data_IF_588355272590
#
_entry.id   IF_588355272590
#
_cell.length_a   1.000
_cell.length_b   1.000
_cell.length_c   1.000
_cell.angle_alpha   90.00
_cell.angle_beta   90.00
_cell.angle_gamma   90.00
#
_symmetry.space_group_name_H-M   'P 1'
#
loop_
_entity.id
_entity.type
_entity.pdbx_description
1 polymer ?
#
# COMPACT_ATOMS: atom_id res chain seq x y z
N UNK A 1 15.20 14.84 19.83
CA UNK A 1 14.74 14.97 18.11
C UNK A 1 14.56 13.47 17.76
N UNK A 2 13.37 13.28 16.64
CA UNK A 2 13.19 12.23 15.73
C UNK A 2 13.88 12.36 14.72
N UNK A 3 14.34 11.21 14.36
CA UNK A 3 15.44 10.98 13.06
C UNK A 3 14.34 10.94 11.93
N UNK A 4 15.18 10.48 10.80
CA UNK A 4 14.67 9.87 9.14
C UNK A 4 14.16 8.71 9.33
N UNK A 5 14.02 7.97 10.51
CA UNK A 5 13.15 6.68 10.90
C UNK A 5 13.30 6.42 12.02
N UNK A 6 12.28 5.71 12.38
CA UNK A 6 11.77 5.34 13.81
C UNK A 6 11.29 3.79 13.89
N UNK A 7 12.25 3.11 14.74
CA UNK A 7 11.94 1.52 14.99
C UNK A 7 10.09 1.66 16.01
N UNK A 8 9.65 1.07 15.32
CA UNK A 8 8.19 0.31 15.56
C UNK A 8 8.32 -0.96 16.42
N UNK A 9 8.49 -1.33 17.92
CA UNK A 9 8.48 -2.11 18.32
C UNK A 9 6.87 -3.45 17.69
N UNK A 10 5.89 -2.74 17.59
CA UNK A 10 4.78 -3.46 17.16
C UNK A 10 4.55 -4.11 15.66
N UNK A 11 5.60 -3.65 14.99
CA UNK A 11 5.61 -3.84 13.56
C UNK A 11 7.32 -4.66 13.33
N UNK A 12 7.82 -4.90 14.53
CA UNK A 12 9.41 -4.95 14.18
C UNK A 12 10.39 -4.44 12.92
N UNK A 13 10.17 -3.92 12.91
CA UNK A 13 10.78 -2.74 11.75
C UNK A 13 10.69 -1.50 11.69
N UNK A 14 11.49 -0.85 11.22
CA UNK A 14 11.62 0.62 10.62
C UNK A 14 10.40 1.46 9.67
N UNK A 15 9.92 2.56 10.25
CA UNK A 15 8.76 3.34 9.44
C UNK A 15 9.11 5.25 9.20
N UNK A 16 8.27 5.47 8.60
CA UNK A 16 8.62 6.95 8.83
C UNK A 16 8.11 7.68 9.66
N UNK A 17 9.18 8.40 10.38
CA UNK A 17 8.48 8.93 11.81
C UNK A 17 6.84 9.03 11.83
N UNK A 18 6.30 9.61 12.96
CA UNK A 18 4.75 10.05 13.08
C UNK A 18 4.88 11.41 13.98
N UNK A 19 3.79 12.37 13.28
CA UNK A 19 3.59 13.67 14.29
C UNK A 19 2.77 13.42 15.29
N UNK A 20 3.43 13.98 16.32
CA UNK A 20 2.47 12.67 17.91
C UNK A 20 1.71 11.79 17.57
N UNK A 21 2.77 10.67 17.48
CA UNK A 21 2.00 8.80 17.46
C UNK A 21 1.31 8.65 16.26
N UNK A 22 0.64 9.92 15.58
CA UNK A 22 -0.79 9.37 14.83
C UNK A 22 -0.25 9.81 13.30
N UNK A 23 -0.23 11.27 12.50
CA UNK A 23 0.18 11.15 11.01
C UNK A 23 1.49 10.60 10.81
N UNK A 24 1.55 9.84 9.75
CA UNK A 24 2.87 9.65 9.14
C UNK A 24 3.10 11.21 8.48
N UNK A 25 4.61 12.04 9.14
CA UNK A 25 5.53 12.88 8.53
C UNK A 25 5.04 13.38 6.99
N UNK A 26 4.51 12.49 6.19
CA UNK A 26 4.50 13.01 5.00
C UNK A 26 3.00 12.89 4.81
N UNK A 27 2.07 13.01 5.44
CA UNK A 27 0.63 13.15 5.07
C UNK A 27 0.45 14.83 5.06
N UNK A 28 -0.21 15.02 4.05
CA UNK A 28 -0.59 16.10 2.94
C UNK A 28 -2.03 16.15 3.03
N UNK A 29 -2.76 17.24 2.95
CA UNK A 29 -3.93 17.12 2.30
C UNK A 29 -4.22 18.20 1.27
N UNK A 30 -5.54 17.96 0.70
CA UNK A 30 -5.46 18.30 -0.72
C UNK A 30 -7.02 19.63 -0.06
N UNK A 31 -7.46 20.54 -1.11
CA UNK A 31 -8.30 21.79 -1.38
C UNK A 31 -9.47 21.09 -1.03
N UNK A 32 -10.18 19.53 -0.92
CA UNK A 32 -11.09 18.53 -0.24
C UNK A 32 -10.91 18.35 0.97
N UNK A 33 -9.49 18.39 1.43
CA UNK A 33 -9.28 17.83 3.20
C UNK A 33 -9.39 16.54 2.87
N UNK A 34 -8.89 16.04 1.35
CA UNK A 34 -8.57 14.44 1.32
C UNK A 34 -7.28 14.18 1.70
N UNK A 35 -7.04 13.33 2.57
CA UNK A 35 -5.42 12.95 2.84
C UNK A 35 -5.06 12.36 1.60
N UNK A 36 -3.33 12.83 1.88
CA UNK A 36 -2.60 12.11 0.52
C UNK A 36 -1.40 12.21 0.62
N UNK A 37 -0.33 11.24 0.02
CA UNK A 37 1.23 11.06 0.67
C UNK A 37 1.89 12.62 -0.24
N UNK A 38 2.67 13.21 0.56
CA UNK A 38 3.35 14.20 0.11
C UNK A 38 4.29 13.84 -1.16
N UNK A 39 4.64 12.61 -0.96
CA UNK A 39 6.05 12.31 -1.73
C UNK A 39 5.25 11.96 -2.93
N UNK A 40 3.97 11.31 -3.07
CA UNK A 40 3.29 10.67 -4.14
C UNK A 40 2.99 11.99 -5.18
N UNK A 41 2.33 12.70 -4.34
CA UNK A 41 2.21 14.37 -4.70
C UNK A 41 3.52 14.55 -5.83
N UNK A 42 4.28 15.14 -4.92
CA UNK A 42 5.41 15.86 -5.72
C UNK A 42 6.08 15.03 -6.83
N UNK A 43 5.87 13.45 -6.29
CA UNK A 43 6.08 12.67 -7.52
C UNK A 43 5.04 12.78 -9.16
N UNK A 44 3.70 12.75 -8.74
CA UNK A 44 2.91 13.42 -9.71
C UNK A 44 2.95 14.41 -10.48
N UNK A 45 3.59 15.65 -10.00
CA UNK A 45 3.95 16.76 -10.15
C UNK A 45 5.18 17.31 -10.79
N UNK A 46 5.84 15.82 -11.19
CA UNK A 46 6.97 16.02 -11.98
C UNK A 46 8.29 17.24 -10.54
N UNK A 47 8.30 17.40 -9.65
CA UNK A 47 9.02 17.71 -8.90
C UNK A 47 10.19 17.24 -7.89
N UNK A 48 9.94 15.15 -8.41
CA UNK A 48 10.80 14.12 -7.98
C UNK A 48 10.67 12.77 -8.86
N UNK A 49 11.82 12.33 -9.06
CA UNK A 49 11.95 10.79 -9.64
C UNK A 49 11.33 10.26 -8.54
N UNK A 50 11.45 10.69 -7.16
CA UNK A 50 11.05 9.25 -6.15
C UNK A 50 9.70 9.39 -5.97
N UNK A 51 9.07 8.66 -6.32
CA UNK A 51 7.82 7.64 -6.38
C UNK A 51 7.43 7.27 -4.23
N UNK A 52 6.30 7.15 -3.75
CA UNK A 52 6.06 6.90 -2.61
C UNK A 52 6.89 5.24 -1.94
N UNK A 53 7.39 4.99 -0.84
CA UNK A 53 7.95 3.66 -0.75
C UNK A 53 6.80 2.30 -1.27
N UNK A 54 7.58 1.81 -1.30
CA UNK A 54 6.64 0.49 -2.54
C UNK A 54 5.51 -0.22 -0.98
N UNK A 55 6.03 -0.15 -0.39
CA UNK A 55 5.77 -0.66 0.84
C UNK A 55 4.07 0.46 1.59
N UNK A 56 4.05 1.64 0.96
CA UNK A 56 3.52 2.32 0.95
C UNK A 56 2.25 2.16 -0.37
N UNK A 57 2.77 1.90 -1.29
CA UNK A 57 1.98 2.19 -2.39
C UNK A 57 1.43 0.95 -2.39
N UNK A 58 1.86 0.09 -1.95
CA UNK A 58 1.11 -1.55 -1.63
C UNK A 58 -0.01 -1.40 -0.69
N UNK A 59 0.00 -0.90 0.49
CA UNK A 59 -1.18 -0.78 1.32
C UNK A 59 -2.54 -0.76 0.92
N UNK A 60 -3.41 -1.62 0.91
CA UNK A 60 -3.41 -2.42 2.46
C UNK A 60 -3.07 -4.07 1.98
N UNK A 61 -1.97 -4.18 1.47
CA UNK A 61 -1.12 -5.31 0.80
C UNK A 61 0.16 -5.21 1.85
N UNK A 62 0.34 -6.17 2.67
CA UNK A 62 2.22 -6.04 3.44
C UNK A 62 2.43 -7.22 3.64
N UNK A 63 3.48 -7.35 2.82
CA UNK A 63 4.54 -8.05 1.87
C UNK A 63 5.59 -9.15 3.22
N UNK A 64 5.43 -10.25 3.95
CA UNK A 64 6.20 -10.47 4.57
C UNK A 64 6.98 -12.07 3.59
N UNK A 65 8.37 -11.26 4.04
CA UNK A 65 9.60 -12.52 3.27
C UNK A 65 9.99 -13.82 4.34
N UNK A 66 9.66 -15.09 3.79
CA UNK A 66 10.52 -15.84 3.74
C UNK A 66 11.78 -16.27 3.40
N UNK A 67 12.66 -16.08 4.02
CA UNK A 67 14.04 -16.25 3.29
C UNK A 67 14.46 -17.86 3.36
N UNK A 68 14.09 -18.58 4.27
CA UNK A 68 14.49 -19.88 4.32
C UNK A 68 13.66 -20.95 3.24
N UNK A 69 12.67 -20.35 3.00
CA UNK A 69 11.69 -20.74 1.72
C UNK A 69 11.52 -20.25 0.65
N UNK A 70 12.21 -19.41 0.23
CA UNK A 70 12.14 -18.60 -0.47
C UNK A 70 11.06 -17.86 -1.30
N UNK A 71 10.10 -17.48 -0.48
CA UNK A 71 8.83 -16.78 -0.80
C UNK A 71 8.43 -15.56 -0.12
N UNK A 72 7.38 -14.84 -0.82
CA UNK A 72 6.62 -13.37 -0.48
C UNK A 72 5.38 -14.32 0.11
N UNK A 73 4.72 -13.71 0.92
CA UNK A 73 3.43 -13.72 1.30
C UNK A 73 3.03 -12.45 1.29
N UNK A 74 1.60 -12.12 0.58
CA UNK A 74 0.84 -10.92 0.53
C UNK A 74 -0.29 -11.34 1.47
N UNK A 75 0.06 -10.05 2.37
CA UNK A 75 -0.92 -10.29 3.24
C UNK A 75 -1.91 -8.94 3.21
N UNK A 76 -3.39 -8.91 3.17
CA UNK A 76 -4.16 -7.72 3.08
C UNK A 76 -4.13 -7.49 5.25
N UNK A 77 -3.91 -6.37 5.21
CA UNK A 77 -3.83 -5.75 6.78
C UNK A 77 -5.30 -5.02 6.61
N UNK A 78 -5.94 -5.90 8.03
CA UNK A 78 -7.34 -5.38 8.17
C UNK A 78 -7.38 -4.83 9.43
N UNK A 79 -7.95 -3.75 9.56
CA UNK A 79 -8.45 -2.72 10.51
C UNK A 79 -9.65 -1.86 10.50
N UNK A 80 -10.03 -1.00 11.51
CA UNK A 80 -11.72 -0.37 11.66
C UNK A 80 -11.56 0.78 10.35
N UNK A 81 -10.09 1.64 10.36
CA UNK A 81 -10.28 2.80 9.20
C UNK A 81 -10.58 2.19 7.64
N UNK A 82 -10.48 1.06 7.23
CA UNK A 82 -10.92 0.94 5.89
C UNK A 82 -12.34 0.65 5.65
N UNK A 83 -12.84 0.30 6.61
CA UNK A 83 -14.31 0.40 6.72
C UNK A 83 -15.11 0.73 5.48
N UNK A 84 -14.77 2.04 5.04
CA UNK A 84 -15.74 2.90 4.42
C UNK A 84 -14.74 2.59 2.94
N UNK A 85 -13.93 2.04 2.83
CA UNK A 85 -13.12 1.50 1.51
C UNK A 85 -13.79 0.22 0.93
N UNK A 86 -13.80 -0.60 1.89
CA UNK A 86 -14.41 -1.96 1.69
C UNK A 86 -15.83 -1.68 1.64
N UNK A 87 -16.64 -0.63 2.13
CA UNK A 87 -18.06 -0.68 1.98
C UNK A 87 -18.24 -0.12 -0.01
N UNK A 88 -17.32 1.14 -0.15
CA UNK A 88 -17.03 1.26 -1.24
C UNK A 88 -16.61 0.20 -2.70
N UNK A 89 -15.15 -0.72 -2.32
CA UNK A 89 -15.22 -1.63 -2.92
C UNK A 89 -16.03 -2.90 -3.09
N UNK A 90 -17.16 -3.11 -1.88
CA UNK A 90 -18.26 -4.14 -2.17
C UNK A 90 -19.20 -3.06 -3.24
N UNK A 91 -19.02 -2.24 -3.29
CA UNK A 91 -20.42 -1.39 -4.10
C UNK A 91 -19.88 -1.51 -5.81
N UNK A 92 -18.58 -1.44 -5.67
CA UNK A 92 -18.17 -1.56 -6.94
C UNK A 92 -17.95 -3.05 -7.53
N UNK A 93 -17.83 -3.85 -6.57
CA UNK A 93 -17.49 -4.77 -7.20
C UNK A 93 -15.78 -4.73 -7.08
N UNK A 94 -15.02 -4.28 -6.36
CA UNK A 94 -13.68 -4.03 -6.86
C UNK A 94 -12.83 -5.08 -5.53
N UNK A 95 -12.21 -5.74 -6.10
CA UNK A 95 -11.34 -6.40 -5.36
C UNK A 95 -10.02 -5.96 -5.24
N UNK A 96 -9.18 -5.85 -4.12
CA UNK A 96 -8.41 -5.38 -3.48
C UNK A 96 -7.01 -5.33 -4.25
N UNK A 97 -6.79 -6.24 -4.58
CA UNK A 97 -5.33 -6.36 -5.97
C UNK A 97 -5.57 -5.78 -7.01
N UNK A 98 -6.90 -5.71 -7.67
CA UNK A 98 -7.43 -4.50 -8.65
C UNK A 98 -7.03 -3.27 -8.26
N UNK A 99 -7.49 -2.70 -7.32
CA UNK A 99 -7.11 -1.30 -6.81
C UNK A 99 -5.97 -0.90 -6.63
N UNK A 100 -4.87 -1.99 -6.52
CA UNK A 100 -3.67 -2.06 -6.21
C UNK A 100 -2.78 -2.25 -7.33
N UNK A 101 -3.62 -2.42 -8.53
CA UNK A 101 -2.57 -2.65 -9.91
C UNK A 101 -1.58 -1.99 -9.87
N UNK A 102 -1.14 -0.92 -9.77
CA UNK A 102 -0.20 -0.03 -10.24
C UNK A 102 0.90 -0.45 -9.41
N UNK A 103 0.41 -1.06 -8.06
CA UNK A 103 1.37 -1.20 -6.98
C UNK A 103 2.09 -2.69 -7.04
N UNK A 104 1.26 -3.01 -7.53
CA UNK A 104 1.90 -4.75 -7.86
C UNK A 104 2.37 -4.58 -9.05
N UNK A 105 1.94 -3.88 -10.12
CA UNK A 105 3.06 -3.94 -11.12
C UNK A 105 4.18 -3.48 -11.21
N UNK A 106 4.46 -2.30 -10.29
CA UNK A 106 5.69 -2.24 -9.77
C UNK A 106 6.33 -2.76 -9.54
N UNK A 107 5.87 -3.49 -8.50
CA UNK A 107 6.83 -4.48 -7.68
C UNK A 107 7.41 -5.67 -8.01
N UNK A 108 6.61 -6.34 -8.92
CA UNK A 108 6.20 -7.71 -9.66
C UNK A 108 6.07 -7.72 -11.01
N UNK A 109 5.28 -6.93 -11.73
CA UNK A 109 6.04 -6.90 -12.96
C UNK A 109 4.50 -6.94 -13.62
N UNK A 110 4.19 -6.73 -15.00
CA UNK A 110 2.86 -6.92 -15.85
C UNK A 110 2.64 -8.25 -15.11
N UNK A 111 3.94 -9.31 -16.11
CA UNK A 111 2.86 -10.93 -16.07
C UNK A 111 2.12 -11.29 -14.71
N UNK A 112 3.61 -11.28 -13.30
CA UNK A 112 2.84 -11.35 -12.49
C UNK A 112 1.35 -10.80 -12.00
N UNK A 113 0.68 -9.59 -12.22
CA UNK A 113 -0.14 -9.32 -12.18
C UNK A 113 -1.40 -9.82 -12.88
N UNK A 114 -1.05 -10.17 -14.29
CA UNK A 114 -1.90 -10.77 -15.41
C UNK A 114 -1.87 -12.83 -14.45
N UNK A 115 -0.90 -13.08 -14.65
CA UNK A 115 -1.33 -14.36 -13.22
C UNK A 115 -2.20 -14.43 -12.30
N UNK A 116 -2.24 -13.28 -11.99
CA UNK A 116 -2.88 -13.10 -10.37
C UNK A 116 -4.46 -12.64 -10.77
N UNK A 117 -4.79 -11.79 -11.75
CA UNK A 117 -5.90 -11.58 -12.84
C UNK A 117 -6.61 -13.17 -12.54
N UNK A 118 -5.65 -13.47 -13.63
CA UNK A 118 -6.14 -14.67 -13.90
C UNK A 118 -6.98 -16.00 -13.10
N UNK A 119 -6.37 -15.68 -12.50
CA UNK A 119 -6.05 -17.13 -10.96
C UNK A 119 -7.61 -16.18 -10.17
N UNK A 120 -7.50 -15.12 -9.75
CA UNK A 120 -8.75 -14.97 -9.48
C UNK A 120 -10.29 -14.95 -10.25
N UNK A 121 -9.98 -14.86 -10.93
CA UNK A 121 -10.96 -14.56 -12.13
C UNK A 121 -11.19 -16.46 -12.19
N UNK A 122 -10.73 -17.10 -12.42
CA UNK A 122 -10.89 -18.59 -12.48
C UNK A 122 -11.51 -19.11 -11.31
N UNK A 123 -10.79 -18.69 -9.65
CA UNK A 123 -11.76 -19.26 -8.54
C UNK A 123 -13.14 -18.40 -8.60
N UNK A 124 -13.30 -17.03 -9.10
CA UNK A 124 -14.37 -17.01 -8.83
C UNK A 124 -15.66 -17.64 -9.72
N UNK A 125 -15.06 -18.01 -11.04
CA UNK A 125 -15.80 -18.30 -11.87
C UNK A 125 -15.95 -20.03 -11.51
N UNK A 126 -16.02 -20.55 -10.45
CA UNK A 126 -16.62 -21.88 -9.52
C UNK A 126 -17.18 -21.71 -8.79
#
# INVERSE_FOLDING_TARGET
EQGLYTWYEPAGDYGTPLINGAACVYLTYNESGIAQCGIEKAFLAGATDFRKPISCHLYPIRVKRNEELGFEALNYDRWDICSAACKLGKSLKMPVYRFLKDAIIRKYGEDFYEELDAAAEYMNGK
#
